data_IF_280762589244
#
_entry.id   IF_280762589244
#
_cell.length_a   1.000
_cell.length_b   1.000
_cell.length_c   1.000
_cell.angle_alpha   90.00
_cell.angle_beta   90.00
_cell.angle_gamma   90.00
#
_symmetry.space_group_name_H-M   'P 1'
#
loop_
_entity.id
_entity.type
_entity.pdbx_description
1 polymer ?
#
# COMPACT_ATOMS: atom_id res chain seq x y z
N UNK A 1 -0.26 -8.46 -12.43
CA UNK A 1 0.04 -9.23 -11.31
C UNK A 1 -1.27 -10.45 -10.94
N UNK A 2 -1.50 -10.64 -11.03
CA UNK A 2 -2.49 -11.80 -10.84
C UNK A 2 -1.78 -13.26 -11.56
N UNK A 3 -1.67 -12.85 -13.24
CA UNK A 3 -1.49 -14.23 -14.33
C UNK A 3 0.10 -14.50 -13.89
N UNK A 4 1.19 -13.33 -13.24
CA UNK A 4 2.57 -13.56 -12.69
C UNK A 4 1.74 -14.24 -11.71
N UNK A 5 1.31 -14.35 -10.22
CA UNK A 5 0.61 -14.60 -9.18
C UNK A 5 1.02 -16.20 -9.55
N UNK A 6 -0.22 -16.43 -10.29
CA UNK A 6 -0.78 -18.16 -10.43
C UNK A 6 0.43 -18.45 -11.79
N UNK A 7 1.34 -17.93 -12.11
CA UNK A 7 2.44 -18.80 -13.03
C UNK A 7 3.60 -19.19 -12.28
N UNK A 8 3.05 -18.69 -10.77
CA UNK A 8 4.56 -18.77 -10.18
C UNK A 8 3.89 -19.69 -8.80
N UNK A 9 2.90 -20.22 -8.58
CA UNK A 9 2.04 -20.96 -7.68
C UNK A 9 1.82 -20.20 -6.10
N UNK A 10 2.12 -18.69 -6.63
CA UNK A 10 2.03 -17.82 -5.55
C UNK A 10 0.32 -17.67 -4.99
N UNK A 11 0.28 -17.31 -3.78
CA UNK A 11 -1.16 -17.21 -3.23
C UNK A 11 -1.41 -15.51 -3.60
N UNK A 12 -1.73 -15.38 -4.54
CA UNK A 12 -1.96 -13.65 -4.73
C UNK A 12 -3.11 -12.92 -5.39
N UNK A 13 -4.10 -12.63 -5.07
CA UNK A 13 -5.45 -12.11 -5.84
C UNK A 13 -5.84 -11.04 -5.93
N UNK A 14 -5.43 -9.56 -6.93
CA UNK A 14 -5.94 -8.24 -6.28
C UNK A 14 -6.64 -7.75 -7.57
N UNK A 15 -8.14 -7.08 -7.37
CA UNK A 15 -8.77 -6.29 -8.14
C UNK A 15 -8.99 -5.04 -7.73
N UNK A 16 -8.69 -4.26 -8.77
CA UNK A 16 -9.27 -3.06 -8.26
C UNK A 16 -10.27 -2.52 -7.81
N UNK A 17 -9.77 -1.48 -6.54
CA UNK A 17 -10.94 -1.25 -5.18
C UNK A 17 -11.72 0.00 -6.52
N UNK A 18 -11.95 0.69 -7.50
CA UNK A 18 -12.32 1.49 -8.16
C UNK A 18 -12.19 2.83 -7.66
N UNK A 19 -11.16 3.69 -7.02
CA UNK A 19 -11.29 4.63 -6.53
C UNK A 19 -9.64 4.67 -6.67
N UNK A 20 -9.33 6.37 -6.70
CA UNK A 20 -7.97 6.91 -6.47
C UNK A 20 -8.09 7.53 -5.16
N UNK A 21 -6.11 7.10 -4.71
CA UNK A 21 -5.86 7.91 -3.46
C UNK A 21 -4.96 8.88 -4.20
N UNK A 22 -5.11 10.37 -3.77
CA UNK A 22 -3.95 11.30 -4.19
C UNK A 22 -3.39 11.71 -2.75
N UNK A 23 -2.19 12.03 -3.20
CA UNK A 23 -1.14 12.42 -2.27
C UNK A 23 -0.57 13.76 -3.02
N UNK A 24 -0.24 14.39 -1.67
CA UNK A 24 0.24 15.71 -2.27
C UNK A 24 2.20 15.77 -2.74
N UNK A 25 2.72 14.30 -1.99
CA UNK A 25 4.41 14.74 -3.20
C UNK A 25 4.64 13.18 -3.63
N UNK A 26 3.67 12.37 -3.65
CA UNK A 26 3.81 11.13 -4.13
C UNK A 26 3.03 10.73 -5.92
N UNK A 27 2.05 11.42 -5.18
CA UNK A 27 1.11 11.59 -7.07
C UNK A 27 -0.37 11.13 -6.56
N UNK A 28 -1.10 10.43 -7.51
CA UNK A 28 -2.11 10.08 -7.26
C UNK A 28 -1.72 8.26 -7.56
N UNK A 29 -2.56 7.53 -6.88
CA UNK A 29 -2.69 6.23 -6.69
C UNK A 29 -3.95 5.22 -6.60
N UNK A 30 -3.96 4.26 -8.24
CA UNK A 30 -5.22 3.47 -8.11
C UNK A 30 -5.03 2.52 -7.03
N UNK A 31 -6.43 2.30 -6.26
CA UNK A 31 -5.86 1.73 -4.70
C UNK A 31 -6.66 0.15 -5.55
N UNK A 32 -5.78 -1.03 -4.88
CA UNK A 32 -6.35 -2.13 -5.05
C UNK A 32 -6.63 -2.76 -3.92
N UNK A 33 -7.97 -3.93 -3.69
CA UNK A 33 -8.08 -4.96 -2.68
C UNK A 33 -6.96 -6.64 -3.37
N UNK A 34 -6.40 -7.26 -2.10
CA UNK A 34 -5.90 -8.15 -2.76
C UNK A 34 -6.28 -9.06 -1.75
N UNK A 35 -6.07 -10.38 -1.83
CA UNK A 35 -5.81 -11.64 -0.89
C UNK A 35 -5.23 -12.33 -1.20
N UNK A 36 -4.73 -13.69 0.14
CA UNK A 36 -3.47 -14.18 -0.42
C UNK A 36 -2.26 -13.98 0.60
N UNK A 37 -1.00 -14.55 0.53
CA UNK A 37 -0.08 -14.40 1.30
C UNK A 37 0.61 -13.10 1.71
N UNK A 38 0.99 -12.81 2.84
CA UNK A 38 1.59 -11.43 3.44
C UNK A 38 2.55 -11.08 2.46
N UNK A 39 4.04 -11.64 2.34
CA UNK A 39 4.69 -12.09 1.58
C UNK A 39 4.81 -12.40 0.14
N UNK A 40 4.11 -13.13 -0.45
CA UNK A 40 3.97 -12.85 -2.34
C UNK A 40 3.08 -11.44 -2.21
N UNK A 41 2.36 -10.80 -1.52
CA UNK A 41 1.77 -9.51 -1.73
C UNK A 41 2.77 -8.72 -1.99
N UNK A 42 3.63 -8.59 -0.95
CA UNK A 42 4.95 -7.13 -0.78
C UNK A 42 5.83 -8.12 -2.13
N UNK A 43 6.26 -8.77 -2.15
CA UNK A 43 7.02 -9.10 -3.55
C UNK A 43 6.50 -8.82 -4.56
N UNK A 44 5.45 -9.00 -5.12
CA UNK A 44 4.75 -8.77 -6.41
C UNK A 44 4.33 -7.41 -6.00
N UNK A 45 4.05 -6.57 -5.13
CA UNK A 45 3.70 -5.26 -5.15
C UNK A 45 4.97 -4.55 -5.31
N UNK A 46 6.26 -4.67 -4.81
CA UNK A 46 7.58 -4.00 -5.08
C UNK A 46 7.93 -4.52 -6.43
N UNK A 47 7.93 -5.81 -7.21
CA UNK A 47 8.29 -6.04 -8.25
C UNK A 47 7.36 -5.34 -9.06
N UNK A 48 6.29 -5.13 -9.39
CA UNK A 48 5.32 -4.05 -9.84
C UNK A 48 6.26 -2.90 -9.96
N UNK A 49 6.34 -2.06 -8.74
CA UNK A 49 7.18 -0.91 -8.98
C UNK A 49 8.48 -0.71 -10.10
N UNK A 50 9.14 -2.13 -9.46
CA UNK A 50 10.59 -2.11 -10.95
C UNK A 50 10.03 -2.32 -11.89
N UNK A 51 9.21 -3.31 -12.41
CA UNK A 51 8.78 -3.63 -13.82
C UNK A 51 7.86 -2.67 -14.61
N UNK A 52 7.51 -2.07 -13.78
CA UNK A 52 6.42 -1.21 -14.54
C UNK A 52 6.56 0.56 -14.65
N UNK A 53 7.90 0.81 -13.94
CA UNK A 53 8.75 2.15 -13.09
C UNK A 53 7.15 2.87 -12.64
N UNK A 54 6.03 1.91 -12.21
CA UNK A 54 5.44 2.78 -11.12
C UNK A 54 5.54 3.10 -9.98
N UNK A 55 5.13 4.43 -8.84
CA UNK A 55 4.92 4.36 -7.95
C UNK A 55 4.12 3.50 -6.62
N UNK A 56 4.03 2.16 -5.94
CA UNK A 56 3.35 1.57 -5.52
C UNK A 56 4.03 1.69 -3.93
N UNK A 57 2.55 1.49 -3.35
CA UNK A 57 2.35 2.06 -1.48
C UNK A 57 2.12 0.34 -1.54
N UNK A 58 3.22 0.05 -0.56
CA UNK A 58 2.91 -1.09 0.31
C UNK A 58 2.57 -0.66 2.18
N UNK A 59 1.45 -1.25 1.99
CA UNK A 59 0.57 -0.99 3.69
C UNK A 59 0.47 -1.83 4.29
N UNK A 60 -0.22 -1.67 5.33
CA UNK A 60 -0.07 -3.00 6.80
C UNK A 60 1.31 -3.06 7.41
N UNK A 61 2.15 -1.91 7.75
CA UNK A 61 3.21 -1.43 8.69
C UNK A 61 2.41 -0.74 9.92
N UNK A 62 2.08 -1.69 11.23
CA UNK A 62 1.77 -1.18 12.08
C UNK A 62 2.46 -0.63 12.78
N UNK A 63 2.65 0.57 13.51
CA UNK A 63 3.75 1.08 14.59
C UNK A 63 2.90 0.61 15.47
N UNK A 64 4.26 -0.05 16.16
CA UNK A 64 4.16 0.18 17.83
C UNK A 64 4.02 1.34 18.86
N UNK A 65 2.38 2.10 18.51
CA UNK A 65 2.26 3.09 19.05
C UNK A 65 0.92 2.53 19.74
N UNK A 66 0.99 3.11 20.87
CA UNK A 66 -0.20 3.64 22.03
C UNK A 66 -1.73 3.25 22.07
N UNK A 67 -1.69 2.51 23.24
CA UNK A 67 -3.28 1.86 23.68
C UNK A 67 -4.19 3.25 23.31
N UNK A 68 -3.49 4.16 23.82
CA UNK A 68 -4.62 5.61 23.32
C UNK A 68 -5.24 5.85 22.37
N UNK A 69 -4.07 5.75 21.43
CA UNK A 69 -4.10 6.05 20.00
C UNK A 69 -5.32 4.68 19.17
N UNK A 70 -5.78 3.56 19.58
CA UNK A 70 -6.64 2.81 19.51
C UNK A 70 -8.06 2.66 20.14
N UNK A 71 -7.88 3.13 21.48
CA UNK A 71 -9.08 3.78 22.00
C UNK A 71 -9.62 5.13 21.42
N UNK A 72 -9.34 5.88 21.16
CA UNK A 72 -10.21 7.24 20.56
C UNK A 72 -10.68 6.61 18.70
N UNK A 73 -10.43 5.76 18.32
CA UNK A 73 -10.85 5.59 16.63
C UNK A 73 -10.07 5.62 15.79
N UNK A 74 -8.59 6.07 15.49
CA UNK A 74 -8.39 6.80 14.74
C UNK A 74 -6.90 5.38 14.18
N UNK A 75 -8.22 4.81 13.23
CA UNK A 75 -6.99 3.60 12.62
C UNK A 75 -6.15 4.05 11.30
N UNK A 76 -5.50 4.83 11.25
CA UNK A 76 -3.95 4.87 10.78
C UNK A 76 -3.33 3.82 10.69
N UNK A 77 -3.24 3.86 9.31
CA UNK A 77 -2.36 2.82 8.50
C UNK A 77 -0.86 3.21 8.20
N UNK A 78 0.02 2.32 8.13
CA UNK A 78 1.30 2.94 7.88
C UNK A 78 1.59 2.45 6.53
N UNK A 79 2.14 2.53 5.37
CA UNK A 79 2.73 2.30 4.43
C UNK A 79 4.02 3.08 3.60
N UNK A 80 4.99 2.32 3.08
CA UNK A 80 6.16 2.70 2.13
C UNK A 80 6.02 2.75 0.83
N UNK A 81 6.73 3.71 0.32
CA UNK A 81 5.95 4.35 -0.94
C UNK A 81 7.32 3.98 -1.56
N UNK A 82 7.28 2.85 -2.49
CA UNK A 82 8.35 2.60 -3.51
C UNK A 82 8.36 3.51 -5.00
N UNK A 83 9.25 3.88 -5.97
CA UNK A 83 9.80 3.59 -7.29
C UNK A 83 10.82 3.17 -7.73
N UNK A 84 10.59 2.66 -8.65
CA UNK A 84 11.84 1.96 -9.45
C UNK A 84 12.44 0.35 -8.45
N UNK A 85 11.65 -0.35 -8.22
CA UNK A 85 11.75 -1.38 -6.88
C UNK A 85 12.91 -0.29 -5.37
N UNK A 86 12.76 0.87 -5.70
CA UNK A 86 13.44 1.66 -4.21
C UNK A 86 12.45 2.04 -3.12
N UNK A 87 13.01 2.44 -2.33
CA UNK A 87 11.90 3.27 -1.17
C UNK A 87 12.33 4.95 -1.23
N UNK A 88 11.31 5.66 -1.38
CA UNK A 88 11.24 6.77 -2.18
C UNK A 88 10.71 7.58 -0.65
N UNK A 89 9.77 7.16 0.20
CA UNK A 89 8.92 8.08 1.17
C UNK A 89 8.01 7.06 2.11
N UNK A 90 7.31 7.32 3.13
CA UNK A 90 6.28 6.73 3.73
C UNK A 90 5.00 7.31 3.68
N UNK A 91 3.81 6.88 3.70
CA UNK A 91 2.47 7.82 3.95
C UNK A 91 1.85 6.82 5.05
N UNK A 92 1.36 8.19 5.81
CA UNK A 92 0.42 7.49 6.86
C UNK A 92 -1.06 7.65 6.69
N UNK A 93 -2.20 6.59 5.93
CA UNK A 93 -3.40 6.91 5.38
C UNK A 93 -4.31 6.59 6.83
N UNK A 94 -5.32 7.24 6.04
CA UNK A 94 -6.59 7.27 7.18
C UNK A 94 -7.68 6.54 6.58
N UNK A 95 -8.55 5.51 7.10
CA UNK A 95 -9.88 5.31 6.79
C UNK A 95 -11.13 6.38 6.97
N UNK A 96 -11.42 6.79 5.75
CA UNK A 96 -12.57 7.86 5.54
C UNK A 96 -14.15 7.31 4.84
N UNK A 97 -15.11 6.73 5.13
CA UNK A 97 -16.11 6.79 4.27
C UNK A 97 -16.04 5.18 3.65
N UNK A 98 -15.09 4.51 4.01
CA UNK A 98 -14.61 2.93 3.91
C UNK A 98 -13.41 3.44 2.59
N UNK A 99 -12.77 4.35 1.96
CA UNK A 99 -11.34 4.38 1.27
C UNK A 99 -10.59 5.02 2.05
N UNK A 100 -9.14 4.92 1.85
CA UNK A 100 -8.05 5.47 2.20
C UNK A 100 -7.79 6.92 1.71
N UNK A 101 -7.46 7.29 2.10
CA UNK A 101 -6.92 9.04 2.19
C UNK A 101 -5.55 9.00 2.65
N UNK A 102 -4.36 9.43 1.90
CA UNK A 102 -2.97 10.47 2.64
C UNK A 102 -3.41 10.89 4.13
N UNK A 103 -3.06 10.98 4.92
CA UNK A 103 -2.77 11.69 6.34
C UNK A 103 -1.72 12.20 6.46
N UNK A 104 -0.56 12.01 6.53
CA UNK A 104 0.94 12.20 6.64
C UNK A 104 2.18 11.89 5.45
N UNK A 105 2.65 12.63 4.68
CA UNK A 105 3.63 12.44 4.17
C UNK A 105 4.73 12.82 3.83
N UNK A 106 6.29 11.38 4.40
CA UNK A 106 7.52 12.09 4.22
C UNK A 106 8.61 11.43 3.37
N UNK A 107 9.03 11.65 2.43
CA UNK A 107 10.64 11.22 1.71
C UNK A 107 11.43 10.13 2.70
N UNK A 108 12.09 9.45 2.18
CA UNK A 108 13.00 8.58 2.94
C UNK A 108 14.56 9.42 2.70
#
# INVERSE_FOLDING_TARGET
MNAQAKKNGQKFEAKLSGYTMQTTKFGNFEMIVWTGDWSAARSIIQKASGKMRAKVIESGYHEKRDLLSAMFGSSSEYGKVYSNGKLVGQIETVKRSGKWMAKTESFA
#
